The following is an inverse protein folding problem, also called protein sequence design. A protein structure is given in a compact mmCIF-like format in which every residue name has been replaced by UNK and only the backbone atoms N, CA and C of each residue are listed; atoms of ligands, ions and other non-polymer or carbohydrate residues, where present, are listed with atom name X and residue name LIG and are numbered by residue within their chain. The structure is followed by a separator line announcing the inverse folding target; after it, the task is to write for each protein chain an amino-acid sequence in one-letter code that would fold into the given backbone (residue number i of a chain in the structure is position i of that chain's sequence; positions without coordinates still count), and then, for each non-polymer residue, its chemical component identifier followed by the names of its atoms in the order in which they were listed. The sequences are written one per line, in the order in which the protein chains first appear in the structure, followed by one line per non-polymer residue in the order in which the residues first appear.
data_IF_402805047538
#
_entry.id   IF_402805047538
#
_cell.length_a   1.000
_cell.length_b   1.000
_cell.length_c   1.000
_cell.angle_alpha   90.00
_cell.angle_beta   90.00
_cell.angle_gamma   90.00
#
_symmetry.space_group_name_H-M   'P 1'
#
loop_
_entity.id
_entity.type
_entity.pdbx_description
1 polymer ?
#
# COMPACT_ATOMS: atom_id res chain seq x y z
N UNK A 1 5.45 22.92 12.38
CA UNK A 1 6.02 21.19 13.17
C UNK A 1 5.05 20.21 13.02
N UNK A 2 3.80 20.59 13.35
CA UNK A 2 2.24 19.65 13.29
C UNK A 2 2.17 19.27 11.60
N UNK A 3 2.89 20.25 10.66
CA UNK A 3 2.51 20.56 9.33
C UNK A 3 3.44 19.80 8.69
N UNK A 4 4.42 19.70 9.22
CA UNK A 4 5.32 18.90 8.61
C UNK A 4 5.44 17.33 8.86
N UNK A 5 5.83 17.51 9.69
CA UNK A 5 5.55 15.57 10.34
C UNK A 5 4.66 14.69 9.78
N UNK A 6 3.28 15.79 9.53
CA UNK A 6 1.64 15.56 8.67
C UNK A 6 2.01 15.19 7.30
N UNK A 7 3.03 16.12 6.66
CA UNK A 7 3.59 16.31 5.55
C UNK A 7 4.65 14.87 5.16
N UNK A 8 5.33 14.84 5.84
CA UNK A 8 6.49 13.42 6.09
C UNK A 8 5.42 12.06 5.86
N UNK A 9 4.79 11.72 7.11
CA UNK A 9 3.82 10.98 7.23
C UNK A 9 2.99 10.70 5.82
N UNK A 10 2.58 11.32 5.53
CA UNK A 10 1.59 11.32 3.99
C UNK A 10 2.36 10.75 3.21
N UNK A 11 3.69 11.18 2.76
CA UNK A 11 4.63 11.25 1.82
C UNK A 11 5.72 9.97 1.87
N UNK A 12 5.47 9.08 3.38
CA UNK A 12 6.24 7.69 3.58
C UNK A 12 5.36 6.56 3.11
N UNK A 13 3.61 6.72 3.84
CA UNK A 13 2.55 6.47 3.64
C UNK A 13 2.15 6.07 1.83
N UNK A 14 2.40 6.98 1.68
CA UNK A 14 2.28 7.19 -0.02
C UNK A 14 3.16 6.35 -0.93
N UNK A 15 4.64 6.80 -0.47
CA UNK A 15 5.18 5.46 -1.14
C UNK A 15 4.84 3.66 -1.03
N UNK A 16 4.45 3.46 0.68
CA UNK A 16 4.23 2.16 1.17
C UNK A 16 3.44 1.64 0.07
N UNK A 17 1.98 2.67 -0.21
CA UNK A 17 1.53 2.36 -0.80
C UNK A 17 1.41 1.56 -2.30
N UNK A 18 2.25 2.85 -2.69
CA UNK A 18 2.56 2.76 -4.01
C UNK A 18 3.58 1.22 -4.26
N UNK A 19 4.79 1.11 -3.31
CA UNK A 19 4.95 0.02 -3.25
C UNK A 19 4.56 -1.08 -3.19
N UNK A 20 3.35 -1.24 -1.95
CA UNK A 20 2.32 -2.77 -2.38
C UNK A 20 1.64 -2.76 -3.26
N UNK A 21 1.02 -1.32 -4.06
CA UNK A 21 0.42 -1.58 -5.43
C UNK A 21 1.18 -1.47 -6.85
N UNK A 22 2.32 -1.43 -6.58
CA UNK A 22 3.34 -1.29 -7.46
C UNK A 22 2.64 -2.41 -8.75
N UNK A 23 3.00 -3.49 -8.69
CA UNK A 23 2.60 -4.57 -9.76
C UNK A 23 1.24 -4.63 -10.47
N UNK A 24 0.46 -4.36 -9.28
CA UNK A 24 -1.05 -4.00 -9.91
C UNK A 24 -1.18 -3.29 -10.88
N UNK A 25 -0.76 -1.74 -10.01
CA UNK A 25 -0.43 -0.62 -11.19
C UNK A 25 0.08 -0.75 -12.38
N UNK A 26 1.25 -1.31 -12.42
CA UNK A 26 1.50 -2.17 -13.99
C UNK A 26 0.85 -2.75 -14.51
N UNK A 27 0.33 -4.21 -14.13
CA UNK A 27 -0.65 -5.16 -14.68
C UNK A 27 -2.17 -3.84 -15.09
N UNK A 28 -2.44 -2.96 -14.57
CA UNK A 28 -3.48 -2.39 -14.41
C UNK A 28 -3.55 -1.29 -15.99
N UNK A 29 -2.37 -1.22 -16.21
CA UNK A 29 -2.07 0.11 -16.70
C UNK A 29 -1.64 -0.72 -18.67
N UNK A 30 -1.59 -1.68 -18.55
CA UNK A 30 -0.80 -2.98 -19.44
C UNK A 30 -2.07 -1.98 -20.77
N UNK A 31 -0.52 -1.90 -21.69
CA UNK A 31 -1.56 -1.09 -23.41
C UNK A 31 -1.99 -2.36 -24.15
N UNK A 32 -2.64 -3.28 -23.45
CA UNK A 32 -3.21 -4.80 -24.31
C UNK A 32 -4.79 -4.78 -23.88
N UNK A 33 -5.36 -5.41 -25.27
CA UNK A 33 -6.77 -5.63 -25.31
C UNK A 33 -7.14 -6.85 -23.78
N UNK A 34 -6.17 -7.39 -23.29
CA UNK A 34 -6.81 -8.39 -21.94
C UNK A 34 -7.52 -7.94 -21.29
N UNK A 35 -6.76 -6.57 -20.49
CA UNK A 35 -7.22 -5.51 -19.39
C UNK A 35 -8.91 -5.88 -19.71
N UNK A 36 -9.53 -5.75 -21.02
CA UNK A 36 -10.93 -5.58 -21.26
C UNK A 36 -11.84 -7.15 -21.13
N UNK A 37 -10.99 -8.08 -21.30
CA UNK A 37 -11.11 -9.59 -20.64
C UNK A 37 -12.29 -9.54 -19.59
N UNK A 38 -12.89 -10.16 -19.43
CA UNK A 38 -14.05 -10.51 -17.97
C UNK A 38 -12.91 -11.03 -16.88
N UNK A 39 -12.72 -12.23 -17.52
CA UNK A 39 -11.13 -12.87 -16.50
C UNK A 39 -10.41 -12.34 -16.23
N UNK A 40 -9.74 -11.56 -16.44
CA UNK A 40 -8.78 -9.96 -16.43
C UNK A 40 -9.11 -9.48 -15.45
N UNK A 41 -10.09 -8.29 -15.90
CA UNK A 41 -10.74 -8.02 -14.88
C UNK A 41 -11.41 -8.46 -13.38
N UNK A 42 -11.94 -9.98 -13.18
CA UNK A 42 -11.80 -10.28 -12.17
C UNK A 42 -10.66 -10.64 -11.43
N UNK A 43 -9.42 -11.44 -12.57
CA UNK A 43 -8.43 -11.30 -11.76
C UNK A 43 -7.68 -9.86 -10.92
N UNK A 44 -7.55 -9.01 -11.87
CA UNK A 44 -7.18 -7.67 -11.02
C UNK A 44 -7.53 -7.08 -9.53
N UNK A 45 -9.01 -7.37 -10.16
CA UNK A 45 -10.25 -7.31 -8.90
C UNK A 45 -9.59 -7.72 -6.83
N UNK A 46 -9.46 -9.43 -7.35
CA UNK A 46 -8.70 -10.00 -6.65
C UNK A 46 -7.83 -9.57 -6.34
N UNK A 47 -6.70 -9.40 -6.65
CA UNK A 47 -5.01 -9.45 -6.46
C UNK A 47 -5.31 -7.95 -6.01
N UNK A 48 -6.35 -7.06 -6.32
CA UNK A 48 -5.97 -5.64 -5.69
C UNK A 48 -6.83 -6.16 -4.17
N UNK A 49 -7.71 -6.83 -3.98
CA UNK A 49 -8.46 -6.64 -2.87
C UNK A 49 -7.40 -7.52 -2.00
N UNK A 50 -6.61 -8.57 -2.00
CA UNK A 50 -5.97 -9.12 -1.35
C UNK A 50 -4.76 -8.69 -1.55
N UNK A 51 -3.79 -8.32 -2.19
CA UNK A 51 -2.92 -7.31 -2.02
C UNK A 51 -3.24 -6.19 -0.49
N UNK A 52 -4.38 -5.39 -0.47
CA UNK A 52 -4.23 -4.13 0.05
C UNK A 52 -5.09 -4.54 1.41
N UNK A 53 -5.78 -6.00 1.61
CA UNK A 53 -6.49 -6.40 2.80
C UNK A 53 -4.92 -6.90 3.18
N UNK A 54 -4.25 -7.34 2.84
CA UNK A 54 -2.66 -8.19 3.72
C UNK A 54 -2.09 -7.35 4.04
N UNK A 55 -1.25 -6.46 2.98
CA UNK A 55 -0.01 -5.63 2.86
C UNK A 55 -0.55 -4.25 3.79
N UNK A 56 -1.53 -3.43 2.74
CA UNK A 56 -2.46 -2.69 3.87
C UNK A 56 -3.27 -2.50 4.85
N UNK A 57 -4.02 -3.49 5.31
CA UNK A 57 -4.89 -3.22 5.73
C UNK A 57 -4.46 -4.16 7.22
N UNK A 58 -3.65 -5.59 7.32
CA UNK A 58 -3.47 -6.22 7.98
C UNK A 58 -2.68 -6.22 8.69
N UNK A 59 -1.25 -5.83 8.16
CA UNK A 59 -0.01 -5.43 8.20
C UNK A 59 -0.04 -4.19 9.34
N UNK A 60 -1.17 -3.44 9.05
CA UNK A 60 -1.26 -2.04 10.02
C UNK A 60 -1.92 -2.18 10.90
N UNK A 61 -3.18 -3.11 11.18
CA UNK A 61 -3.98 -3.46 11.81
C UNK A 61 -2.99 -4.42 13.22
N UNK A 62 -2.21 -4.92 12.77
CA UNK A 62 -1.01 -6.27 13.46
C UNK A 62 -0.52 -5.30 14.38
N UNK A 63 0.28 -3.99 13.37
CA UNK A 63 0.95 -3.00 14.10
C UNK A 63 0.35 -2.05 15.44
N UNK A 64 -0.44 -1.86 14.91
CA UNK A 64 -1.30 -0.82 16.24
C UNK A 64 -1.15 -1.90 17.47
N UNK A 65 -2.09 -3.73 17.06
CA UNK A 65 -1.99 -3.75 18.48
C UNK A 65 -0.90 -4.48 18.81
N UNK A 66 0.05 -4.94 18.24
CA UNK A 66 2.00 -4.89 18.47
C UNK A 66 2.29 -3.82 19.39
N UNK A 67 2.11 -2.59 18.81
CA UNK A 67 2.62 -1.32 19.32
C UNK A 67 1.83 -0.73 20.79
N UNK A 68 0.76 -1.34 21.29
CA UNK A 68 0.16 -1.49 22.34
C UNK A 68 1.08 -2.40 23.31
N UNK A 69 1.46 -3.17 22.68
CA UNK A 69 1.91 -4.12 24.05
C UNK A 69 3.17 -4.01 24.21
N UNK A 70 4.12 -3.73 23.04
CA UNK A 70 5.65 -4.17 23.11
C UNK A 70 5.82 -2.36 23.39
N UNK A 71 5.35 -1.53 23.13
CA UNK A 71 5.70 -0.24 22.63
C UNK A 71 6.85 -0.05 21.69
N UNK A 72 6.79 -1.15 20.99
CA UNK A 72 7.85 -0.87 19.38
C UNK A 72 7.32 -1.16 18.08
N UNK A 73 7.34 -0.82 17.34
CA UNK A 73 7.21 -1.32 15.40
C UNK A 73 6.94 -2.43 15.46
N UNK A 74 6.10 -3.17 14.47
CA UNK A 74 5.77 -4.77 14.00
C UNK A 74 6.82 -4.03 12.84
N UNK A 75 7.88 -4.97 12.93
CA UNK A 75 9.27 -5.31 11.64
C UNK A 75 9.13 -6.73 11.30
N UNK A 76 9.72 -6.50 10.19
CA UNK A 76 9.72 -8.02 9.54
C UNK A 76 10.76 -8.91 10.17
N UNK A 77 11.48 -8.28 11.07
CA UNK A 77 12.74 -9.56 11.89
C UNK A 77 11.51 -10.07 12.77
N UNK A 78 10.43 -9.39 13.16
CA UNK A 78 9.50 -10.11 14.33
C UNK A 78 9.07 -10.89 14.23
N UNK A 79 8.43 -11.09 12.42
CA UNK A 79 7.91 -12.26 11.35
C UNK A 79 8.49 -13.58 11.86
N UNK A 80 10.22 -13.37 11.31
CA UNK A 80 11.29 -14.47 11.71
C UNK A 80 11.42 -14.90 13.06
N UNK A 81 11.03 -14.55 13.94
CA UNK A 81 11.57 -14.65 15.59
C UNK A 81 10.08 -15.72 15.72
N UNK A 82 8.88 -15.28 15.08
CA UNK A 82 7.52 -15.91 16.03
C UNK A 82 8.41 -17.42 15.44
N UNK A 83 8.92 -18.29 15.34
CA UNK A 83 8.81 -19.49 15.21
C UNK A 83 8.44 -20.39 16.56
N UNK A 84 7.54 -19.86 17.23
CA UNK A 84 7.20 -20.54 18.38
C UNK A 84 6.01 -21.19 18.15
N UNK A 85 5.67 -22.39 18.34
CA UNK A 85 4.27 -23.11 18.18
C UNK A 85 3.16 -22.55 18.56
N UNK A 86 3.82 -21.83 19.42
CA UNK A 86 2.40 -20.98 20.62
C UNK A 86 1.98 -19.47 19.56
N UNK A 87 2.71 -19.77 18.19
CA UNK A 87 2.34 -17.95 17.51
C UNK A 87 0.65 -17.73 16.69
N UNK A 88 0.49 -18.82 16.71
CA UNK A 88 -1.73 -19.28 15.85
C UNK A 88 -2.09 -18.32 17.00
N UNK A 89 -1.83 -19.12 18.47
CA UNK A 89 -2.70 -19.10 18.99
C UNK A 89 -2.83 -17.87 19.88
N UNK A 90 -1.41 -17.31 19.79
CA UNK A 90 -1.50 -16.14 20.65
C UNK A 90 -2.25 -14.65 19.76
N UNK A 91 -1.85 -14.95 18.11
CA UNK A 91 -2.74 -14.04 17.01
C UNK A 91 -3.90 -14.25 17.47
N UNK A 92 -4.67 -15.86 17.47
CA UNK A 92 -6.44 -15.79 17.99
C UNK A 92 -6.76 -15.02 19.25
N UNK A 93 -5.82 -15.00 19.87
CA UNK A 93 -5.97 -14.39 21.40
C UNK A 93 -6.12 -12.83 21.28
N UNK A 94 -5.08 -12.40 20.55
CA UNK A 94 -4.97 -10.71 20.27
C UNK A 94 -5.95 -10.62 19.38
N UNK A 95 -6.34 -11.21 18.09
CA UNK A 95 -7.96 -11.02 17.60
C UNK A 95 -9.07 -11.06 18.66
N UNK A 96 -9.38 -12.10 19.42
CA UNK A 96 -10.30 -11.90 20.19
C UNK A 96 -10.53 -10.85 21.04
N UNK A 97 -9.48 -10.38 21.80
CA UNK A 97 -9.19 -9.10 22.51
C UNK A 97 -9.25 -7.72 21.99
N UNK A 98 -8.74 -7.87 20.73
CA UNK A 98 -9.20 -6.82 19.96
C UNK A 98 -10.09 -6.72 18.87
N UNK A 99 -10.90 -7.56 19.04
CA UNK A 99 -12.00 -7.69 18.13
C UNK A 99 -13.00 -6.47 17.31
N UNK A 100 -12.74 -5.65 18.27
CA UNK A 100 -13.31 -4.34 17.18
C UNK A 100 -12.24 -3.57 16.33
N UNK A 101 -11.32 -3.71 16.16
CA UNK A 101 -10.04 -3.55 15.35
C UNK A 101 -10.14 -4.18 14.36
N UNK A 102 -10.74 -6.14 14.43
CA UNK A 102 -10.68 -6.64 12.88
C UNK A 102 -11.96 -6.34 13.06
N UNK A 103 -13.11 -5.42 13.36
CA UNK A 103 -14.26 -5.15 12.69
C UNK A 103 -14.52 -4.22 11.71
N UNK A 104 -13.23 -3.00 12.23
CA UNK A 104 -12.44 -1.93 11.29
C UNK A 104 -12.09 -2.65 9.77
N UNK A 105 -10.82 -3.84 10.24
CA UNK A 105 -10.42 -4.04 9.08
C UNK A 105 -10.75 -4.43 8.42
N UNK A 106 -12.18 -5.11 8.44
CA UNK A 106 -12.80 -5.73 7.54
C UNK A 106 -14.21 -5.02 7.40
N UNK A 107 -14.38 -3.86 7.97
CA UNK A 107 -14.68 -2.59 7.40
C UNK A 107 -14.10 -1.91 6.10
N UNK A 108 -12.91 -1.95 6.08
CA UNK A 108 -11.71 -1.14 5.28
C UNK A 108 -11.68 -2.35 4.12
N UNK A 109 -11.39 -3.26 4.14
CA UNK A 109 -11.31 -4.50 3.14
C UNK A 109 -12.70 -4.44 2.25
N UNK A 110 -14.23 -4.37 3.19
CA UNK A 110 -15.08 -4.11 2.43
C UNK A 110 -15.72 -2.93 1.42
N UNK A 111 -14.73 -1.67 2.15
CA UNK A 111 -15.04 -0.24 1.51
C UNK A 111 -13.87 -0.13 -0.12
N UNK A 112 -12.84 -1.12 0.24
CA UNK A 112 -11.73 -1.08 -0.81
C UNK A 112 -12.15 -1.81 -2.08
N UNK A 113 -13.03 -3.28 -1.85
CA UNK A 113 -13.85 -3.94 -2.60
C UNK A 113 -14.89 -3.78 -3.46
N UNK A 114 -15.58 -2.37 -2.72
CA UNK A 114 -16.95 -1.86 -2.74
C UNK A 114 -16.61 -0.35 -3.80
N UNK A 115 -15.06 0.17 -3.26
CA UNK A 115 -14.91 1.38 -3.95
C UNK A 115 -14.17 0.81 -5.71
N UNK A 116 -13.71 0.00 -5.48
CA UNK A 116 -12.88 -0.87 -7.01
C UNK A 116 -14.23 -1.62 -7.69
N UNK A 117 -15.04 -2.08 -7.12
CA UNK A 117 -16.46 -2.99 -8.09
C UNK A 117 -17.10 -1.73 -8.80
N UNK A 118 -17.13 -0.77 -8.16
CA UNK A 118 -17.76 0.65 -8.54
C UNK A 118 -17.37 1.36 -10.19
N UNK A 119 -15.64 1.28 -9.87
CA UNK A 119 -14.77 1.85 -11.09
C UNK A 119 -14.75 1.09 -12.36
N UNK A 120 -14.91 -0.22 -11.81
CA UNK A 120 -13.99 -1.04 -12.93
C UNK A 120 -15.40 -0.96 -14.45
N UNK A 121 -16.35 -0.35 -14.02
CA UNK A 121 -17.44 -0.81 -15.24
C UNK A 121 -17.40 -0.25 -15.99
N UNK A 122 -16.75 0.93 -16.65
CA UNK A 122 -16.47 1.72 -17.81
C UNK A 122 -16.17 0.79 -18.85
N UNK A 123 -17.03 0.80 -19.97
CA UNK A 123 -16.49 0.28 -21.43
C UNK A 123 -15.05 1.31 -21.68
N UNK A 124 -14.20 0.44 -22.22
CA UNK A 124 -13.51 1.50 -23.35
C UNK A 124 -14.01 2.33 -24.10
N UNK A 125 -13.60 3.56 -23.80
CA UNK A 125 -13.36 4.57 -25.16
C UNK A 125 -13.11 5.25 -25.81
N UNK A 126 -11.91 4.16 -26.06
CA UNK A 126 -11.21 4.36 -27.63
C UNK A 126 -11.16 3.63 -28.51
N UNK A 127 -11.68 3.79 -29.74
CA UNK A 127 -11.96 2.75 -30.86
C UNK A 127 -10.74 1.80 -30.91
N UNK A 128 -10.53 0.54 -31.45
CA UNK A 128 -9.84 -0.67 -31.30
C UNK A 128 -8.75 -0.44 -32.60
N UNK A 129 -8.34 0.80 -32.65
CA UNK A 129 -7.77 1.62 -34.14
C UNK A 129 -6.50 1.92 -33.16
N UNK A 130 -4.52 2.09 -34.53
CA UNK A 130 -3.61 2.51 -33.79
C UNK A 130 -3.66 3.33 -32.56
N UNK A 131 -4.56 4.29 -32.91
CA UNK A 131 -4.64 5.24 -31.35
C UNK A 131 -4.80 4.74 -29.94
N UNK A 132 -5.74 3.76 -30.09
CA UNK A 132 -5.94 3.14 -28.85
C UNK A 132 -4.29 2.64 -28.44
N UNK A 133 -3.40 1.77 -29.52
CA UNK A 133 -2.06 1.72 -28.89
C UNK A 133 -1.08 2.64 -28.53
N UNK A 134 -1.22 3.75 -29.21
CA UNK A 134 -0.66 4.78 -28.86
C UNK A 134 -0.85 4.81 -27.41
N UNK A 135 -2.26 5.72 -27.52
CA UNK A 135 -2.64 5.98 -26.17
C UNK A 135 -2.51 5.17 -24.82
N UNK A 136 -3.07 4.11 -25.06
CA UNK A 136 -2.20 3.01 -23.43
C UNK A 136 -0.71 3.15 -23.34
N UNK A 137 -0.37 3.02 -24.36
CA UNK A 137 1.08 3.64 -24.32
C UNK A 137 1.98 4.55 -23.77
N UNK A 138 1.14 5.53 -23.92
CA UNK A 138 1.35 6.85 -23.36
C UNK A 138 1.04 6.64 -21.64
N UNK A 139 -0.29 6.71 -21.88
CA UNK A 139 -0.85 6.23 -20.29
C UNK A 139 0.29 5.51 -19.35
N UNK A 140 0.53 4.24 -20.32
CA UNK A 140 1.01 3.23 -19.39
C UNK A 140 2.56 3.73 -18.88
N UNK A 141 3.59 4.22 -19.82
CA UNK A 141 4.70 5.15 -19.73
C UNK A 141 4.91 6.09 -18.38
N UNK A 142 3.55 6.65 -18.93
CA UNK A 142 3.01 8.04 -17.79
C UNK A 142 3.03 7.55 -16.25
N UNK A 143 2.20 6.17 -16.76
CA UNK A 143 1.69 5.87 -15.17
C UNK A 143 2.91 5.36 -14.23
N UNK A 144 3.78 4.44 -15.47
CA UNK A 144 4.82 3.54 -14.45
C UNK A 144 6.07 4.70 -14.16
N UNK A 145 6.39 5.63 -15.19
CA UNK A 145 7.54 6.87 -14.52
C UNK A 145 6.73 7.50 -13.23
N UNK A 146 5.59 7.87 -12.90
CA UNK A 146 4.78 8.43 -12.15
C UNK A 146 5.21 7.78 -10.91
N UNK A 147 4.64 6.28 -10.58
CA UNK A 147 5.04 5.23 -9.79
C UNK A 147 6.11 5.10 -9.60
N UNK A 148 7.07 5.17 -10.56
CA UNK A 148 9.02 4.93 -10.29
C UNK A 148 8.69 6.27 -9.51
N UNK A 149 8.60 7.75 -9.68
CA UNK A 149 8.96 8.98 -9.07
C UNK A 149 8.27 9.04 -7.80
N UNK A 150 6.91 8.30 -7.70
CA UNK A 150 6.06 7.91 -6.25
C UNK A 150 7.11 7.11 -5.52
N UNK A 151 7.21 5.81 -5.61
CA UNK A 151 8.13 4.93 -4.56
C UNK A 151 9.88 5.56 -4.52
N UNK A 152 10.18 6.59 -5.07
CA UNK A 152 11.60 7.65 -5.29
C UNK A 152 11.19 8.41 -4.22
N UNK A 153 9.90 8.85 -3.54
CA UNK A 153 9.21 10.35 -3.14
C UNK A 153 10.03 11.11 -3.89
N UNK A 154 10.12 11.21 -4.79
CA UNK A 154 10.31 12.88 -6.20
C UNK A 154 10.96 12.54 -7.34
N UNK A 155 11.16 13.23 -7.76
CA UNK A 155 11.71 13.60 -9.69
C UNK A 155 12.67 14.16 -9.63
N UNK A 156 13.03 14.57 -8.08
CA UNK A 156 14.85 15.32 -8.35
C UNK A 156 15.82 14.09 -8.90
N UNK A 157 17.24 14.57 -9.19
CA UNK A 157 17.75 13.76 -9.19
C UNK A 157 18.62 13.06 -7.92
N UNK A 158 18.40 13.89 -6.46
CA UNK A 158 18.99 13.56 -5.47
C UNK A 158 18.22 13.08 -4.38
N UNK A 159 17.17 12.28 -5.22
CA UNK A 159 15.68 11.92 -3.96
C UNK A 159 16.25 10.54 -3.96
N UNK A 160 16.74 9.86 -2.83
CA UNK A 160 16.90 8.58 -2.51
C UNK A 160 15.94 7.78 -2.01
N UNK A 161 15.62 6.33 -2.43
CA UNK A 161 14.99 5.85 -1.84
C UNK A 161 14.21 5.96 -0.11
N UNK A 162 13.02 6.21 0.39
CA UNK A 162 12.51 6.84 1.52
C UNK A 162 13.23 5.92 2.01
N UNK A 163 14.07 6.32 3.67
CA UNK A 163 15.03 5.06 4.71
C UNK A 163 14.56 6.22 6.19
N UNK A 164 15.03 5.81 7.03
CA UNK A 164 15.28 6.41 8.16
C UNK A 164 15.80 7.61 8.46
N UNK A 165 16.63 7.67 7.83
CA UNK A 165 17.25 8.67 7.46
C UNK A 165 16.94 9.86 6.73
N UNK A 166 15.76 9.78 6.00
CA UNK A 166 15.17 11.11 5.52
C UNK A 166 13.71 11.75 6.72
N UNK A 167 13.30 10.45 7.53
CA UNK A 167 12.17 11.59 8.61
C UNK A 167 13.25 12.18 9.00
N UNK A 168 14.63 12.25 9.44
CA UNK A 168 15.36 13.59 10.54
C UNK A 168 14.96 14.96 9.42
N UNK A 169 14.81 14.83 8.09
CA UNK A 169 14.88 15.85 7.35
C UNK A 169 13.45 16.83 7.62
N UNK A 170 12.42 16.12 8.40
CA UNK A 170 11.31 16.80 9.09
C UNK A 170 11.16 16.94 10.76
N UNK A 171 12.25 16.57 11.46
CA UNK A 171 12.20 16.65 12.89
C UNK A 171 13.21 16.44 13.04
N UNK A 172 13.85 17.51 13.78
CA UNK A 172 15.41 17.20 14.62
C UNK A 172 15.18 15.73 15.91
N UNK A 173 14.22 15.69 16.54
CA UNK A 173 13.48 14.62 17.55
C UNK A 173 13.15 13.47 16.99
N UNK A 174 13.87 12.73 17.80
CA UNK A 174 14.28 11.37 17.20
C UNK A 174 12.70 10.40 17.63
N UNK A 175 12.05 10.88 18.93
CA UNK A 175 10.66 10.46 19.13
C UNK A 175 9.42 10.39 17.43
N UNK A 176 10.05 11.90 17.23
CA UNK A 176 8.76 12.44 16.54
C UNK A 176 9.33 11.83 14.74
N UNK A 177 10.71 11.75 14.99
CA UNK A 177 10.93 10.69 13.45
C UNK A 177 10.43 9.62 13.00
N UNK A 178 10.17 8.71 14.22
CA UNK A 178 9.45 7.37 15.01
C UNK A 178 8.25 7.61 13.99
N UNK A 179 7.28 8.92 14.37
CA UNK A 179 5.60 8.85 13.81
C UNK A 179 5.93 9.06 12.91
N UNK A 180 6.80 9.99 11.88
CA UNK A 180 6.99 9.79 10.87
C UNK A 180 7.20 8.33 9.92
N UNK A 181 7.74 7.86 10.32
CA UNK A 181 8.09 6.04 9.60
C UNK A 181 6.67 5.14 10.31
N UNK A 182 6.21 5.65 10.58
CA UNK A 182 4.64 4.88 11.62
C UNK A 182 4.38 3.69 10.71
N UNK A 183 5.03 3.40 9.48
CA UNK A 183 4.41 2.49 8.59
C UNK A 183 5.43 1.18 8.86
N UNK A 184 4.89 0.32 8.94
CA UNK A 184 5.84 -1.26 8.95
C UNK A 184 6.52 -1.16 7.43
N UNK A 185 6.48 -0.33 6.27
CA UNK A 185 7.06 -1.07 5.36
C UNK A 185 8.22 0.23 5.43
N UNK A 186 8.94 0.91 6.33
CA UNK A 186 9.44 1.97 5.95
C UNK A 186 10.80 1.09 7.69
#
# INVERSE_FOLDING_TARGET
ELWQLLAGSLKFDTVSVIYANGVFILLALLPLHVRERGWYRKLMYWYYVAVNAVLVVAVNMSDCVYFRYTQKRFTADEVYFADNSNSVQLVGKFMAENWYLVLVAAALVALLAWGYGRKVREESLLSRGWAYYVGSTVIFATGAGLSIAGMRGGMTRMTRPITLSNATLYTDDSGKANLILSNPFC
#
